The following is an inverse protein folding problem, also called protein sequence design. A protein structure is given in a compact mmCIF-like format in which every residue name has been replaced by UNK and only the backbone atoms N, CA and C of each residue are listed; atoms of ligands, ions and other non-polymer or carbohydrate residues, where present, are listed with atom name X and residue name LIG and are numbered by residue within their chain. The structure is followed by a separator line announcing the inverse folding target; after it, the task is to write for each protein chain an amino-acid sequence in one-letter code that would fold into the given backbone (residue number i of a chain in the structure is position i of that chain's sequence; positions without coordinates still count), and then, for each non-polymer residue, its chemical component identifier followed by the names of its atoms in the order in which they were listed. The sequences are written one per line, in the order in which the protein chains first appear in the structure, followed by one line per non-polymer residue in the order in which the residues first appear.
data_IF_556399783078
#
_entry.id   IF_556399783078
#
_cell.length_a   1.000
_cell.length_b   1.000
_cell.length_c   1.000
_cell.angle_alpha   90.00
_cell.angle_beta   90.00
_cell.angle_gamma   90.00
#
_symmetry.space_group_name_H-M   'P 1'
#
loop_
_entity.id
_entity.type
_entity.pdbx_description
1 polymer ?
#
# COMPACT_ATOMS: atom_id res chain seq x y z
N UNK A 1 -4.09 3.87 5.06
CA UNK A 1 -4.62 2.84 5.99
C UNK A 1 -3.68 1.76 6.04
N UNK A 2 -3.77 0.77 5.00
CA UNK A 2 -2.98 -0.18 4.92
C UNK A 2 -1.63 -0.09 5.82
N UNK A 3 -1.18 0.98 5.83
CA UNK A 3 0.61 1.24 6.15
C UNK A 3 0.45 1.54 7.90
N UNK A 4 -0.81 1.85 8.17
CA UNK A 4 -1.18 2.18 9.71
C UNK A 4 -0.99 0.92 10.33
N UNK A 5 -1.82 0.39 9.47
CA UNK A 5 -2.15 -1.27 10.52
C UNK A 5 -0.79 -1.74 10.72
N UNK A 6 -0.10 -1.33 9.45
CA UNK A 6 1.20 -2.61 9.21
C UNK A 6 2.22 -2.07 10.75
N UNK A 7 1.93 -1.01 11.27
CA UNK A 7 3.15 -0.16 11.99
C UNK A 7 2.43 -0.14 13.29
N UNK A 8 1.01 -0.77 13.50
CA UNK A 8 0.67 -0.44 15.08
C UNK A 8 0.24 0.99 15.23
N UNK A 9 -0.54 1.91 14.27
CA UNK A 9 -0.59 2.85 14.51
C UNK A 9 -1.93 3.27 14.24
N UNK A 10 -2.94 4.18 14.54
CA UNK A 10 -3.86 5.11 14.18
C UNK A 10 -4.16 5.53 12.91
N UNK A 11 -4.88 4.97 11.92
CA UNK A 11 -5.33 5.69 10.59
C UNK A 11 -5.91 7.05 10.78
N UNK A 12 -6.82 7.32 11.72
CA UNK A 12 -7.23 8.33 12.40
C UNK A 12 -6.36 9.63 12.54
N UNK A 13 -5.14 8.85 13.28
CA UNK A 13 -3.81 9.88 13.99
C UNK A 13 -3.13 10.32 12.84
N UNK A 14 -2.95 9.50 12.03
CA UNK A 14 -1.95 9.75 11.00
C UNK A 14 -2.64 10.70 9.90
N UNK A 15 -4.02 10.25 9.50
CA UNK A 15 -4.82 11.62 8.91
C UNK A 15 -5.05 13.02 9.57
N UNK A 16 -5.18 13.00 10.95
CA UNK A 16 -5.20 14.31 11.44
C UNK A 16 -4.11 14.95 11.30
N UNK A 17 -2.65 14.28 11.59
CA UNK A 17 -1.31 14.71 11.72
C UNK A 17 -1.28 15.15 10.53
N UNK A 18 -1.38 14.71 9.24
CA UNK A 18 -1.27 15.24 7.73
C UNK A 18 -2.31 16.65 7.75
N UNK A 19 -3.63 16.32 8.15
CA UNK A 19 -4.53 17.77 8.10
C UNK A 19 -3.77 18.75 8.52
N UNK A 20 -3.26 18.72 10.17
CA UNK A 20 -2.62 19.60 10.89
C UNK A 20 -1.22 20.16 10.35
N UNK A 21 -0.09 19.32 9.61
CA UNK A 21 0.91 19.68 9.43
C UNK A 21 0.92 20.39 7.91
N UNK A 22 0.04 20.11 6.91
CA UNK A 22 -0.05 20.53 5.63
C UNK A 22 -1.40 20.70 5.23
N UNK A 23 -2.76 20.22 5.61
CA UNK A 23 -3.54 20.53 5.12
C UNK A 23 -4.02 19.43 4.04
N UNK A 24 -3.11 18.15 4.61
CA UNK A 24 -2.84 17.28 3.10
C UNK A 24 -2.41 17.72 2.26
N UNK A 25 -1.86 18.65 1.62
CA UNK A 25 -0.88 19.78 0.71
C UNK A 25 -0.42 18.45 -0.36
N UNK A 26 -0.32 18.34 -1.25
CA UNK A 26 0.77 17.77 -2.30
C UNK A 26 1.51 18.93 -2.54
N UNK A 27 3.08 18.66 -2.67
CA UNK A 27 4.15 19.31 -3.20
C UNK A 27 5.30 19.68 -1.83
N UNK A 28 5.76 21.04 -2.27
CA UNK A 28 6.88 21.77 -1.07
C UNK A 28 5.76 22.22 -0.02
N UNK A 29 6.12 22.37 0.92
CA UNK A 29 5.25 23.53 2.20
C UNK A 29 5.19 24.97 1.77
N UNK A 30 4.69 25.68 2.38
CA UNK A 30 4.65 27.41 1.85
C UNK A 30 6.22 27.49 2.20
N UNK A 31 6.63 27.26 4.09
CA UNK A 31 7.80 27.49 4.33
C UNK A 31 8.75 27.21 3.87
N UNK A 32 8.90 25.98 2.52
CA UNK A 32 10.03 25.53 2.13
C UNK A 32 10.72 24.34 2.58
N UNK A 33 10.48 24.03 4.09
CA UNK A 33 10.90 22.91 4.99
C UNK A 33 10.53 21.34 4.39
N UNK A 34 9.41 21.47 4.09
CA UNK A 34 8.54 19.96 4.25
C UNK A 34 7.67 19.83 3.14
N UNK A 35 8.26 18.42 2.22
CA UNK A 35 7.18 18.14 1.19
C UNK A 35 5.59 17.05 1.73
N UNK A 36 5.09 17.06 0.91
CA UNK A 36 3.57 16.30 0.85
C UNK A 36 2.43 16.70 2.19
N UNK A 37 1.82 15.82 1.95
CA UNK A 37 0.90 15.51 3.38
C UNK A 37 1.16 15.55 4.55
N UNK A 38 2.59 14.89 5.00
CA UNK A 38 3.07 15.36 6.30
C UNK A 38 4.06 16.43 6.45
N UNK A 39 4.40 17.24 5.75
CA UNK A 39 5.25 18.13 5.35
C UNK A 39 6.88 17.41 5.78
N UNK A 40 7.29 16.20 5.61
CA UNK A 40 8.45 15.60 5.67
C UNK A 40 9.54 16.62 5.26
N UNK A 41 10.28 16.87 6.35
CA UNK A 41 11.90 17.52 6.42
C UNK A 41 12.63 16.61 5.61
N UNK A 42 13.88 16.94 4.51
CA UNK A 42 14.87 16.27 4.00
C UNK A 42 15.68 15.92 5.15
N UNK A 43 15.65 16.32 6.41
CA UNK A 43 16.06 15.84 7.80
C UNK A 43 15.57 14.30 7.95
N UNK A 44 14.34 14.22 8.67
CA UNK A 44 13.24 12.99 8.92
C UNK A 44 13.07 12.03 7.47
N UNK A 45 13.08 12.69 6.08
CA UNK A 45 13.00 11.78 5.28
C UNK A 45 14.70 10.85 4.93
N UNK A 46 15.99 11.85 5.73
CA UNK A 46 17.13 11.16 5.41
C UNK A 46 17.27 9.96 6.80
N UNK A 47 16.42 10.09 7.67
CA UNK A 47 16.41 9.93 8.79
C UNK A 47 15.73 8.28 9.15
N UNK A 48 14.70 8.32 8.28
CA UNK A 48 13.14 7.26 8.37
C UNK A 48 13.21 6.26 7.04
N UNK A 49 13.50 6.97 5.75
CA UNK A 49 13.07 6.07 4.18
C UNK A 49 13.96 4.99 4.33
N UNK A 50 14.75 4.47 4.99
CA UNK A 50 15.77 3.08 5.27
C UNK A 50 15.52 2.64 6.73
N UNK A 51 15.26 1.66 7.12
CA UNK A 51 15.03 0.93 8.13
C UNK A 51 14.73 -0.34 7.65
N UNK A 52 16.47 -1.43 8.07
CA UNK A 52 16.28 -2.71 7.44
C UNK A 52 15.73 -3.26 8.12
N UNK A 53 15.47 -2.99 9.74
CA UNK A 53 14.86 -3.83 10.69
C UNK A 53 13.27 -4.29 10.01
N UNK A 54 12.94 -3.23 9.37
CA UNK A 54 11.30 -3.33 8.65
C UNK A 54 11.13 -3.72 7.07
N UNK A 55 12.63 -3.73 6.56
CA UNK A 55 12.89 -3.97 5.07
C UNK A 55 12.32 -2.47 4.34
N UNK A 56 12.39 -1.19 5.16
CA UNK A 56 12.41 -0.12 4.37
C UNK A 56 13.52 0.52 3.57
N UNK A 57 13.18 0.66 2.47
CA UNK A 57 14.30 1.09 1.59
C UNK A 57 14.46 2.11 0.17
N UNK A 58 13.44 3.49 0.65
CA UNK A 58 13.31 4.66 -0.29
C UNK A 58 14.08 4.86 -0.38
N UNK A 59 14.54 6.01 -1.55
CA UNK A 59 15.65 6.45 -2.00
C UNK A 59 14.92 7.87 -2.16
N UNK A 60 16.19 9.20 -1.85
CA UNK A 60 15.98 10.61 -1.73
C UNK A 60 14.58 11.16 -2.58
N UNK A 61 14.73 10.55 -3.78
CA UNK A 61 13.42 11.13 -4.97
C UNK A 61 12.05 10.18 -4.60
N UNK A 62 12.04 9.22 -3.76
CA UNK A 62 10.65 8.59 -3.07
C UNK A 62 10.20 9.89 -2.38
N UNK A 63 10.35 10.73 -1.65
CA UNK A 63 9.90 11.70 -1.19
C UNK A 63 8.49 12.55 -1.87
N UNK A 64 8.49 12.70 -2.96
CA UNK A 64 7.36 13.21 -4.05
C UNK A 64 6.07 11.72 -4.14
N UNK A 65 6.48 10.10 -3.32
CA UNK A 65 5.42 9.25 -3.39
C UNK A 65 4.66 10.03 -2.17
N UNK A 66 3.31 9.62 -2.18
CA UNK A 66 2.45 9.89 -1.27
C UNK A 66 1.92 8.47 -0.60
N UNK A 67 2.12 7.61 -1.14
CA UNK A 67 2.80 6.20 -0.43
C UNK A 67 3.62 6.12 0.41
N UNK A 68 5.05 6.23 -0.38
CA UNK A 68 6.35 6.30 0.72
C UNK A 68 6.04 7.29 1.79
N UNK A 69 5.34 8.32 1.68
CA UNK A 69 5.40 9.95 2.74
C UNK A 69 4.24 8.95 3.91
N UNK A 70 3.71 8.38 3.93
CA UNK A 70 2.06 7.59 4.58
C UNK A 70 3.29 6.25 5.23
N UNK A 71 4.14 5.79 4.75
CA UNK A 71 4.92 4.62 5.45
C UNK A 71 6.00 5.05 6.47
N UNK A 72 6.55 6.20 5.86
CA UNK A 72 7.74 6.89 6.49
C UNK A 72 7.17 7.57 7.44
N UNK A 73 5.94 8.11 7.61
CA UNK A 73 5.17 9.27 8.55
C UNK A 73 4.59 8.35 9.19
N UNK A 74 4.43 6.66 9.51
CA UNK A 74 3.55 5.69 10.45
C UNK A 74 5.17 5.32 11.21
N UNK A 75 6.18 5.14 10.26
CA UNK A 75 7.39 4.72 11.26
C UNK A 75 7.90 5.39 11.78
N UNK A 76 7.41 6.88 12.32
CA UNK A 76 7.91 7.98 12.67
C UNK A 76 7.48 7.97 14.01
N UNK A 77 6.06 7.78 13.72
CA UNK A 77 4.79 7.66 14.41
C UNK A 77 5.01 6.17 15.53
N UNK A 78 5.13 5.39 15.22
CA UNK A 78 5.37 4.46 16.14
C UNK A 78 7.01 4.47 17.14
N UNK A 79 8.00 4.66 16.18
CA UNK A 79 9.35 5.27 16.90
C UNK A 79 9.07 5.87 17.52
N UNK A 80 8.43 7.02 18.21
CA UNK A 80 8.06 8.12 18.90
C UNK A 80 7.31 7.26 19.84
N UNK A 81 6.02 7.35 19.53
CA UNK A 81 5.19 5.97 20.59
C UNK A 81 6.33 5.64 21.51
N UNK A 82 6.51 4.16 20.55
CA UNK A 82 7.40 3.44 21.93
C UNK A 82 7.99 4.22 22.85
N UNK A 83 9.12 5.41 22.23
CA UNK A 83 10.12 5.77 22.98
C UNK A 83 8.95 7.02 24.42
N UNK A 84 8.08 7.23 23.71
CA UNK A 84 7.20 8.20 25.02
C UNK A 84 6.78 7.04 25.89
N UNK A 85 5.75 5.94 25.37
CA UNK A 85 5.66 5.02 26.21
C UNK A 85 6.68 4.29 27.81
N UNK A 86 7.33 4.34 26.87
CA UNK A 86 8.83 3.63 27.88
C UNK A 86 8.94 4.68 29.02
N UNK A 87 8.87 6.03 28.92
CA UNK A 87 9.08 6.88 29.70
C UNK A 87 8.39 7.08 30.46
N UNK A 88 6.77 6.94 30.17
CA UNK A 88 5.64 7.54 30.90
C UNK A 88 4.97 6.17 31.39
N UNK A 89 5.21 5.28 31.29
CA UNK A 89 5.24 3.68 31.71
C UNK A 89 3.72 3.55 31.04
N UNK A 90 2.91 4.07 30.35
CA UNK A 90 2.00 3.63 29.79
C UNK A 90 1.77 4.24 28.03
N UNK A 91 0.93 3.93 27.41
CA UNK A 91 0.75 4.21 25.94
C UNK A 91 0.19 5.95 25.80
N UNK A 92 0.96 6.48 25.03
CA UNK A 92 0.27 8.45 24.93
C UNK A 92 -0.76 8.09 24.45
N UNK A 93 -1.60 9.20 24.71
CA UNK A 93 -2.64 9.57 23.96
C UNK A 93 -1.90 10.57 22.35
N UNK A 94 -3.57 11.09 21.75
CA UNK A 94 -2.78 11.70 20.87
C UNK A 94 -2.58 12.83 21.15
N UNK A 95 -3.18 13.55 21.48
CA UNK A 95 -2.03 15.06 22.37
C UNK A 95 -0.96 14.72 22.82
N UNK A 96 -0.28 13.59 23.11
CA UNK A 96 0.94 13.49 24.11
C UNK A 96 2.02 12.87 22.91
N UNK A 97 1.41 11.97 22.21
CA UNK A 97 2.04 11.82 20.75
C UNK A 97 2.66 12.54 19.87
N UNK A 98 1.43 13.47 19.67
CA UNK A 98 1.82 14.81 18.70
C UNK A 98 2.31 15.95 19.05
N UNK A 99 2.85 16.17 20.40
CA UNK A 99 3.44 17.07 20.76
C UNK A 99 5.08 16.19 20.74
N UNK A 100 5.03 15.31 21.23
CA UNK A 100 6.19 14.55 21.02
C UNK A 100 7.25 14.55 19.85
N UNK A 101 5.86 14.42 18.71
CA UNK A 101 6.62 14.50 17.15
C UNK A 101 6.88 15.78 16.81
N UNK A 102 6.52 16.81 17.70
CA UNK A 102 6.48 18.53 16.99
C UNK A 102 7.83 18.86 18.04
N UNK A 103 8.36 18.13 19.17
CA UNK A 103 9.17 18.83 20.38
C UNK A 103 10.62 18.27 20.18
N UNK A 104 10.36 16.73 19.95
CA UNK A 104 10.91 15.94 20.40
C UNK A 104 10.68 15.32 21.92
N UNK A 105 10.92 14.38 21.93
CA UNK A 105 10.24 13.31 23.61
C UNK A 105 10.48 13.98 24.53
N UNK A 106 12.03 14.23 24.87
CA UNK A 106 12.42 15.03 25.77
C UNK A 106 11.91 16.27 26.13
N UNK A 107 11.81 17.06 25.08
CA UNK A 107 10.85 18.40 25.12
C UNK A 107 9.22 18.32 25.78
N UNK A 108 9.06 17.61 24.93
CA UNK A 108 7.21 17.52 25.01
C UNK A 108 7.10 16.44 26.84
N UNK A 109 7.92 15.55 27.18
CA UNK A 109 7.64 15.22 28.40
C UNK A 109 7.72 16.53 29.73
N UNK A 110 9.04 17.30 29.49
CA UNK A 110 9.21 18.47 30.15
C UNK A 110 7.68 19.71 29.97
N UNK A 111 7.49 19.34 28.81
CA UNK A 111 5.99 20.48 28.89
C UNK A 111 4.95 20.30 28.96
N UNK A 112 4.79 18.73 29.06
CA UNK A 112 3.91 17.79 29.93
C UNK A 112 4.03 18.21 31.66
N UNK A 113 5.03 17.55 32.34
CA UNK A 113 5.77 18.39 33.61
C UNK A 113 5.26 19.19 34.13
N UNK A 114 5.40 19.96 33.28
CA UNK A 114 5.17 21.58 34.01
C UNK A 114 4.47 22.39 32.99
N UNK A 115 3.19 22.46 32.75
CA UNK A 115 2.20 23.20 31.96
C UNK A 115 2.66 25.20 31.84
N UNK A 116 3.37 25.36 32.82
CA UNK A 116 3.78 27.06 33.08
C UNK A 116 4.94 27.03 32.68
N UNK A 117 5.79 26.04 32.00
CA UNK A 117 6.70 26.46 31.49
C UNK A 117 6.93 27.27 30.07
N UNK A 118 7.68 27.56 29.82
CA UNK A 118 7.70 28.71 28.63
C UNK A 118 8.41 27.80 27.24
N UNK A 119 8.01 27.43 26.43
CA UNK A 119 7.47 26.78 25.26
C UNK A 119 9.53 26.45 24.51
N UNK A 120 9.59 27.85 24.55
CA UNK A 120 11.19 28.14 23.71
C UNK A 120 12.02 27.87 24.72
N UNK A 121 11.99 27.69 26.24
CA UNK A 121 12.91 27.45 26.89
C UNK A 121 12.86 25.73 27.08
N UNK A 122 11.69 25.26 27.01
CA UNK A 122 11.68 23.51 27.25
C UNK A 122 12.46 23.07 25.81
N UNK A 123 12.16 23.63 24.70
CA UNK A 123 12.86 23.61 22.96
C UNK A 123 14.18 23.61 23.55
N UNK A 124 14.86 25.15 23.89
CA UNK A 124 15.93 25.29 24.27
C UNK A 124 17.03 24.46 24.94
N UNK A 125 16.61 23.70 25.96
CA UNK A 125 16.75 23.11 26.71
C UNK A 125 17.09 21.14 26.33
N UNK A 126 16.84 20.97 24.65
CA UNK A 126 17.25 19.68 24.61
C UNK A 126 18.33 19.81 24.17
N UNK A 127 19.44 19.19 24.13
CA UNK A 127 20.74 18.89 23.48
C UNK A 127 20.43 18.92 21.94
N UNK A 128 21.08 19.67 20.78
CA UNK A 128 20.57 19.53 19.51
C UNK A 128 21.02 18.48 18.82
N UNK A 129 22.22 17.45 19.12
CA UNK A 129 22.34 16.29 18.96
C UNK A 129 20.78 15.55 18.94
N UNK A 130 20.64 15.34 20.09
CA UNK A 130 18.86 14.26 20.44
C UNK A 130 18.15 14.97 20.05
N UNK A 131 17.92 16.35 19.26
CA UNK A 131 16.39 16.66 18.50
C UNK A 131 17.24 16.44 16.89
N UNK A 132 18.27 15.93 16.51
CA UNK A 132 19.14 15.62 15.74
C UNK A 132 18.68 14.42 15.37
N UNK A 133 18.81 13.16 16.04
CA UNK A 133 19.23 11.69 16.32
C UNK A 133 17.45 11.42 15.86
N UNK A 134 16.33 12.36 16.16
CA UNK A 134 14.58 12.34 16.01
C UNK A 134 14.49 12.90 14.99
N UNK A 135 15.20 13.70 13.82
CA UNK A 135 15.15 14.10 12.68
C UNK A 135 14.51 15.62 12.83
N UNK A 136 15.02 16.26 14.23
CA UNK A 136 14.35 17.64 14.47
C UNK A 136 15.39 18.74 14.55
N UNK A 137 15.38 20.10 14.17
CA UNK A 137 15.98 21.18 14.56
C UNK A 137 15.05 22.19 15.47
N UNK A 138 16.08 22.64 16.10
CA UNK A 138 15.04 23.40 17.33
C UNK A 138 14.49 24.76 16.38
N UNK A 139 15.51 25.45 15.69
CA UNK A 139 15.28 26.36 14.40
C UNK A 139 14.42 26.11 13.84
N UNK A 140 13.92 25.14 12.98
CA UNK A 140 12.54 24.34 12.36
C UNK A 140 11.67 24.43 12.92
N UNK A 141 11.91 23.53 13.99
CA UNK A 141 10.17 23.29 15.29
C UNK A 141 9.51 24.51 15.03
N UNK A 142 10.14 25.88 15.64
CA UNK A 142 9.38 27.01 15.52
C UNK A 142 8.68 27.55 14.30
N UNK A 143 9.52 27.80 13.16
CA UNK A 143 9.33 27.88 11.72
C UNK A 143 7.43 27.03 11.36
N UNK A 144 7.63 25.89 11.40
CA UNK A 144 6.92 24.07 10.83
C UNK A 144 6.01 24.61 11.79
N UNK A 145 5.98 25.02 13.18
CA UNK A 145 4.79 24.57 14.45
C UNK A 145 4.38 25.86 14.60
N UNK A 146 4.86 27.05 14.49
CA UNK A 146 4.76 28.26 15.24
C UNK A 146 2.49 28.82 14.91
N UNK A 147 2.40 28.22 14.42
CA UNK A 147 0.40 28.28 14.36
C UNK A 147 0.41 27.10 15.70
N UNK A 148 0.86 26.22 16.15
CA UNK A 148 0.06 25.50 17.21
C UNK A 148 0.99 25.53 18.56
N UNK A 149 2.34 26.44 18.59
CA UNK A 149 3.39 26.89 19.59
C UNK A 149 3.12 28.15 20.43
N UNK A 150 2.35 28.27 21.90
CA UNK A 150 1.92 29.29 22.05
C UNK A 150 3.19 29.44 23.38
N UNK A 151 3.48 30.64 23.97
CA UNK A 151 4.62 31.57 24.78
C UNK A 151 4.41 30.12 25.65
N UNK A 152 3.43 29.23 26.65
CA UNK A 152 3.14 28.22 27.65
C UNK A 152 3.11 27.13 27.27
N UNK A 153 3.85 25.72 27.74
CA UNK A 153 3.37 24.65 27.35
C UNK A 153 1.85 24.25 27.35
N UNK A 154 1.52 24.54 28.54
CA UNK A 154 -0.41 24.32 28.67
C UNK A 154 -1.12 24.76 27.67
N UNK A 155 -0.93 26.11 27.08
CA UNK A 155 -1.69 26.72 26.38
C UNK A 155 -0.97 25.93 24.69
N UNK A 156 -0.09 25.74 24.47
CA UNK A 156 0.52 25.13 23.03
C UNK A 156 -0.05 23.24 23.26
N UNK A 157 -0.20 22.35 24.46
CA UNK A 157 -1.09 21.37 24.24
C UNK A 157 -2.21 21.84 24.64
N UNK A 158 -2.67 22.78 24.62
CA UNK A 158 -4.46 23.19 24.47
C UNK A 158 -4.95 23.15 23.03
N UNK A 159 -3.90 24.01 22.50
CA UNK A 159 -4.03 24.15 20.69
C UNK A 159 -3.92 23.42 20.02
N UNK A 160 -3.06 21.89 20.82
CA UNK A 160 -2.46 20.74 19.66
C UNK A 160 -4.11 20.04 19.98
N UNK A 161 -4.57 19.91 21.28
CA UNK A 161 -5.55 19.31 21.70
C UNK A 161 -6.96 19.75 20.60
N UNK A 162 -7.12 21.37 20.52
CA UNK A 162 -7.85 21.41 19.83
C UNK A 162 -8.42 20.72 18.36
N UNK A 163 -6.70 21.07 17.81
CA UNK A 163 -6.45 20.98 16.28
C UNK A 163 -6.97 19.39 16.28
N UNK A 164 -6.18 18.41 16.79
CA UNK A 164 -6.35 17.00 16.56
C UNK A 164 -8.36 16.77 16.54
N UNK A 165 -9.09 17.09 17.33
CA UNK A 165 -10.39 17.53 17.54
C UNK A 165 -11.06 17.57 16.44
N UNK A 166 -10.41 18.67 16.02
CA UNK A 166 -11.41 19.15 14.70
C UNK A 166 -11.05 18.13 13.23
N UNK A 167 -9.90 17.96 13.44
CA UNK A 167 -9.10 16.73 12.33
C UNK A 167 -9.47 15.55 12.21
N UNK A 168 -9.74 15.10 13.72
CA UNK A 168 -10.12 13.69 14.23
C UNK A 168 -11.60 13.54 13.45
N UNK A 169 -12.33 14.57 13.82
CA UNK A 169 -13.62 14.79 13.67
C UNK A 169 -13.70 15.03 12.04
N UNK A 170 -12.91 15.81 10.97
CA UNK A 170 -13.40 15.64 10.08
C UNK A 170 -13.02 14.36 9.24
N UNK A 171 -11.87 13.49 9.40
CA UNK A 171 -11.50 12.11 9.04
C UNK A 171 -12.18 11.32 9.49
N UNK A 172 -12.90 11.41 10.34
CA UNK A 172 -14.04 10.03 11.01
C UNK A 172 -15.13 9.42 9.64
N UNK A 173 -15.61 10.27 8.95
CA UNK A 173 -16.89 9.96 8.11
C UNK A 173 -15.70 9.39 6.80
N UNK A 174 -14.70 9.85 6.41
CA UNK A 174 -14.19 9.00 5.60
C UNK A 174 -13.64 8.22 5.78
N UNK A 175 -13.01 7.82 6.74
CA UNK A 175 -12.53 6.72 7.82
C UNK A 175 -13.20 5.24 7.94
N UNK A 176 -14.29 5.98 8.20
CA UNK A 176 -15.81 4.90 8.20
C UNK A 176 -16.33 4.46 7.49
N UNK A 177 -15.84 5.09 6.13
CA UNK A 177 -16.42 5.06 4.80
C UNK A 177 -15.28 3.98 4.16
N UNK A 178 -13.91 4.18 4.09
CA UNK A 178 -12.99 3.26 3.47
C UNK A 178 -13.34 1.69 4.66
N UNK A 179 -13.15 2.21 6.19
CA UNK A 179 -13.81 0.88 7.00
C UNK A 179 -15.27 -0.01 6.30
N UNK A 180 -15.99 0.53 6.50
CA UNK A 180 -17.13 -0.03 5.77
C UNK A 180 -16.68 -0.58 4.40
N UNK A 181 -16.40 0.03 3.81
CA UNK A 181 -16.02 -0.58 1.89
C UNK A 181 -14.47 -1.42 2.00
N UNK A 182 -13.44 -1.90 3.18
CA UNK A 182 -12.86 -2.63 3.41
C UNK A 182 -13.56 -3.65 4.59
N UNK A 183 -14.51 -4.02 5.37
CA UNK A 183 -15.18 -4.87 6.18
C UNK A 183 -15.98 -5.60 4.74
N UNK A 184 -16.97 -4.45 3.94
CA UNK A 184 -17.90 -5.08 3.17
C UNK A 184 -16.79 -6.22 2.27
N UNK A 185 -15.61 -5.59 1.78
CA UNK A 185 -14.57 -6.13 0.63
C UNK A 185 -14.11 -7.59 1.31
N UNK A 186 -14.02 -7.38 2.91
CA UNK A 186 -13.13 -8.70 3.57
C UNK A 186 -14.72 -9.52 3.77
N UNK A 187 -15.86 -9.14 4.19
CA UNK A 187 -17.29 -10.05 4.76
C UNK A 187 -17.40 -10.81 3.45
N UNK A 188 -17.39 -9.65 1.90
CA UNK A 188 -17.37 -10.92 0.43
C UNK A 188 -16.66 -11.70 0.50
N UNK A 189 -15.09 -11.00 0.60
CA UNK A 189 -13.94 -12.30 0.56
C UNK A 189 -14.48 -13.32 1.75
N UNK A 190 -14.38 -12.95 3.03
CA UNK A 190 -15.03 -14.03 4.26
C UNK A 190 -15.87 -14.84 3.81
N UNK A 191 -17.10 -14.60 2.53
CA UNK A 191 -18.14 -15.36 2.84
C UNK A 191 -17.76 -15.66 0.89
N UNK A 192 -16.73 -15.45 0.64
CA UNK A 192 -16.16 -16.40 -0.51
C UNK A 192 -14.80 -17.09 -0.11
N UNK A 193 -14.45 -17.29 1.58
CA UNK A 193 -13.09 -17.69 2.28
C UNK A 193 -13.61 -19.10 3.19
N UNK A 194 -14.60 -19.34 2.67
CA UNK A 194 -14.83 -21.14 2.58
C UNK A 194 -14.32 -21.71 1.29
N UNK A 195 -12.72 -21.61 1.72
CA UNK A 195 -12.33 -22.70 0.74
C UNK A 195 -12.96 -23.94 0.77
N UNK A 196 -13.77 -24.72 1.02
CA UNK A 196 -14.56 -26.03 0.18
C UNK A 196 -15.49 -26.21 -0.57
N UNK A 197 -15.68 -24.86 -1.35
CA UNK A 197 -16.52 -24.40 -2.47
C UNK A 197 -16.68 -23.68 -3.37
N UNK A 198 -15.06 -23.01 -3.37
CA UNK A 198 -15.24 -22.14 -4.87
C UNK A 198 -15.28 -23.19 -6.37
N UNK A 199 -16.65 -22.41 -7.20
CA UNK A 199 -16.49 -23.15 -8.36
C UNK A 199 -16.25 -22.08 -9.32
N UNK A 200 -16.03 -22.47 -10.62
CA UNK A 200 -15.73 -21.49 -11.93
C UNK A 200 -16.61 -21.66 -12.21
N UNK A 201 -17.75 -20.01 -12.66
CA UNK A 201 -18.67 -20.42 -13.18
C UNK A 201 -18.52 -20.08 -14.74
N UNK A 202 -18.40 -20.81 -15.39
CA UNK A 202 -18.27 -21.05 -17.12
C UNK A 202 -18.98 -20.61 -17.70
N UNK A 203 -20.52 -20.34 -17.43
CA UNK A 203 -21.53 -20.32 -17.66
C UNK A 203 -21.72 -17.86 -17.36
N UNK A 204 -20.65 -17.60 -16.79
CA UNK A 204 -20.33 -16.57 -16.63
C UNK A 204 -20.62 -15.77 -18.14
N UNK A 205 -20.99 -14.54 -18.15
CA UNK A 205 -21.55 -13.68 -19.10
C UNK A 205 -19.71 -13.11 -19.86
N UNK A 206 -18.95 -13.10 -19.00
CA UNK A 206 -17.54 -12.72 -19.28
C UNK A 206 -16.52 -14.08 -20.26
N UNK A 207 -17.29 -14.99 -20.40
CA UNK A 207 -16.56 -15.94 -21.01
C UNK A 207 -17.81 -16.01 -22.65
N UNK A 208 -17.60 -15.92 -23.64
CA UNK A 208 -18.45 -16.29 -24.54
C UNK A 208 -18.63 -17.65 -25.09
N UNK A 209 -19.88 -18.24 -25.41
CA UNK A 209 -20.16 -19.58 -25.20
C UNK A 209 -19.46 -20.37 -26.34
N UNK A 210 -19.13 -20.09 -27.31
CA UNK A 210 -18.05 -20.32 -28.03
C UNK A 210 -16.27 -20.58 -27.89
N UNK A 211 -15.94 -19.91 -26.78
CA UNK A 211 -14.98 -19.79 -26.12
C UNK A 211 -14.87 -20.29 -24.31
N UNK A 212 -15.59 -21.27 -23.67
CA UNK A 212 -16.38 -21.94 -23.10
C UNK A 212 -14.89 -23.02 -22.52
N UNK A 213 -15.36 -23.76 -23.70
CA UNK A 213 -13.53 -24.96 -24.07
C UNK A 213 -12.34 -24.63 -23.52
N UNK A 214 -11.92 -23.00 -24.31
CA UNK A 214 -10.64 -22.58 -23.58
C UNK A 214 -10.57 -21.65 -22.04
N UNK A 215 -11.77 -21.48 -21.40
CA UNK A 215 -11.39 -21.27 -20.08
C UNK A 215 -11.42 -22.56 -19.48
N UNK A 216 -12.40 -23.32 -19.78
CA UNK A 216 -12.28 -25.21 -18.93
C UNK A 216 -10.62 -26.15 -19.46
N UNK A 217 -9.86 -25.49 -20.16
CA UNK A 217 -8.87 -26.23 -20.85
C UNK A 217 -7.76 -25.56 -19.76
N UNK A 218 -7.95 -24.08 -19.38
CA UNK A 218 -7.06 -23.02 -18.54
C UNK A 218 -6.98 -23.96 -17.27
N UNK A 219 -8.35 -24.12 -16.62
CA UNK A 219 -8.57 -25.27 -15.32
C UNK A 219 -7.82 -26.16 -15.26
N UNK A 220 -8.22 -27.15 -16.29
CA UNK A 220 -7.80 -28.46 -16.05
C UNK A 220 -6.32 -28.42 -16.29
N UNK A 221 -5.32 -27.63 -17.27
CA UNK A 221 -3.95 -27.22 -16.94
C UNK A 221 -3.33 -26.88 -16.03
N UNK A 222 -4.05 -25.84 -15.21
CA UNK A 222 -3.88 -25.37 -13.89
C UNK A 222 -3.58 -26.18 -12.33
N UNK A 223 -5.11 -26.66 -12.72
CA UNK A 223 -5.28 -28.34 -11.58
C UNK A 223 -3.95 -28.99 -12.15
N UNK A 224 -4.16 -29.68 -13.32
CA UNK A 224 -2.85 -31.15 -13.18
C UNK A 224 -1.81 -30.17 -13.39
N UNK A 225 -1.28 -28.75 -12.83
CA UNK A 225 0.01 -28.54 -11.87
C UNK A 225 -0.85 -28.45 -10.57
N UNK A 226 -1.21 -28.59 -9.78
CA UNK A 226 -1.96 -28.38 -8.81
C UNK A 226 -1.99 -27.29 -8.22
N UNK A 227 -2.67 -26.47 -9.24
CA UNK A 227 -3.18 -24.79 -8.76
C UNK A 227 -4.94 -25.37 -8.53
N UNK A 228 -5.19 -24.77 -7.06
CA UNK A 228 -6.57 -24.44 -6.90
C UNK A 228 -7.71 -24.10 -8.01
N UNK A 229 -9.02 -23.30 -7.47
CA UNK A 229 -10.10 -22.91 -7.86
C UNK A 229 -9.24 -21.51 -7.74
N UNK A 230 -8.85 -20.35 -7.05
CA UNK A 230 -8.67 -19.37 -6.88
C UNK A 230 -7.37 -19.08 -8.09
N UNK A 231 -6.44 -19.86 -8.05
CA UNK A 231 -5.01 -19.82 -9.12
C UNK A 231 -5.78 -20.10 -10.92
N UNK A 232 -6.66 -20.77 -10.58
CA UNK A 232 -7.55 -21.11 -11.99
C UNK A 232 -8.49 -19.89 -12.46
N UNK A 233 -9.16 -19.04 -11.55
CA UNK A 233 -10.10 -18.51 -11.85
C UNK A 233 -9.27 -16.94 -12.41
N UNK A 234 -7.89 -16.82 -11.30
CA UNK A 234 -7.24 -15.79 -11.92
C UNK A 234 -6.71 -16.33 -12.88
N UNK A 235 -5.46 -17.03 -13.51
CA UNK A 235 -5.56 -17.19 -15.11
C UNK A 235 -6.75 -17.41 -16.05
N UNK A 236 -7.65 -17.45 -15.81
CA UNK A 236 -8.99 -17.82 -16.85
C UNK A 236 -9.26 -15.90 -17.45
N UNK A 237 -8.90 -15.19 -15.95
CA UNK A 237 -9.54 -13.84 -15.73
C UNK A 237 -8.40 -13.03 -16.67
N UNK A 238 -7.28 -13.45 -16.54
CA UNK A 238 -6.33 -12.81 -16.92
C UNK A 238 -6.02 -12.87 -18.38
N UNK A 239 -6.19 -14.46 -19.18
CA UNK A 239 -6.62 -14.64 -20.69
C UNK A 239 -7.58 -14.24 -20.99
N UNK A 240 -9.01 -13.66 -20.38
CA UNK A 240 -10.02 -13.24 -20.86
C UNK A 240 -9.61 -11.23 -21.15
N UNK A 241 -8.53 -10.70 -19.96
CA UNK A 241 -8.40 -9.34 -20.07
C UNK A 241 -7.70 -9.47 -21.62
N UNK A 242 -6.34 -10.31 -21.73
CA UNK A 242 -5.38 -10.31 -23.04
C UNK A 242 -5.86 -10.75 -24.43
N UNK A 243 -6.89 -11.72 -24.28
CA UNK A 243 -6.79 -12.49 -25.56
C UNK A 243 -8.91 -12.15 -25.72
N UNK A 244 -9.40 -12.13 -24.81
CA UNK A 244 -11.04 -12.52 -24.53
C UNK A 244 -11.04 -14.12 -24.59
N UNK A 245 -9.90 -14.81 -24.33
CA UNK A 245 -9.98 -15.99 -24.43
C UNK A 245 -9.96 -16.78 -25.93
N UNK A 246 -9.28 -16.14 -27.18
CA UNK A 246 -9.40 -15.88 -28.29
C UNK A 246 -7.44 -16.76 -28.38
N UNK A 247 -7.30 -18.25 -28.64
CA UNK A 247 -6.28 -18.80 -28.91
C UNK A 247 -5.19 -18.23 -30.14
N UNK A 248 -6.04 -17.63 -31.26
CA UNK A 248 -5.77 -17.66 -32.78
C UNK A 248 -5.00 -15.96 -32.84
N UNK A 249 -5.50 -15.52 -31.63
CA UNK A 249 -5.41 -13.87 -31.84
C UNK A 249 -4.02 -13.44 -31.60
N UNK A 250 -3.32 -12.03 -32.50
CA UNK A 250 -2.27 -11.46 -32.80
C UNK A 250 -2.45 -10.22 -32.15
N UNK A 251 -1.41 -9.64 -31.40
CA UNK A 251 -1.54 -8.19 -31.01
C UNK A 251 -1.06 -7.44 -32.21
N UNK A 252 -1.49 -6.03 -32.20
CA UNK A 252 -0.97 -5.36 -33.15
C UNK A 252 0.72 -5.54 -33.95
N UNK A 253 1.09 -5.30 -34.80
CA UNK A 253 2.53 -4.84 -34.59
C UNK A 253 2.97 -3.56 -33.76
N UNK A 254 4.07 -3.40 -33.48
CA UNK A 254 4.96 -4.13 -33.29
C UNK A 254 5.35 -5.07 -32.72
N UNK A 255 4.40 -5.31 -31.24
CA UNK A 255 4.40 -6.19 -30.46
C UNK A 255 4.63 -7.77 -30.22
N UNK A 256 3.71 -8.13 -31.53
CA UNK A 256 4.44 -9.90 -31.79
C UNK A 256 3.72 -10.60 -30.75
N UNK A 257 2.60 -10.93 -30.14
CA UNK A 257 2.34 -10.98 -28.96
C UNK A 257 1.21 -12.26 -29.59
N UNK A 258 0.87 -13.28 -28.92
CA UNK A 258 0.06 -14.78 -29.72
C UNK A 258 -0.49 -15.14 -28.90
N UNK A 259 -1.83 -15.88 -28.69
CA UNK A 259 -3.01 -16.61 -28.24
C UNK A 259 -3.31 -15.98 -27.01
N UNK A 260 -3.62 -16.97 -26.26
CA UNK A 260 -4.53 -16.89 -24.84
C UNK A 260 -3.80 -15.59 -23.67
N UNK A 261 -2.53 -15.76 -23.66
CA UNK A 261 -2.10 -14.89 -22.58
C UNK A 261 -1.23 -14.20 -23.58
N UNK A 262 -1.46 -13.76 -24.77
CA UNK A 262 -0.52 -12.69 -25.32
C UNK A 262 1.07 -13.53 -25.22
N UNK A 263 1.24 -14.21 -25.24
CA UNK A 263 3.08 -14.38 -25.16
C UNK A 263 3.46 -13.68 -26.51
N UNK A 264 4.86 -13.09 -25.91
CA UNK A 264 5.58 -12.01 -26.80
C UNK A 264 7.03 -12.71 -27.44
N UNK A 265 7.20 -13.06 -28.74
CA UNK A 265 8.39 -13.53 -28.91
C UNK A 265 9.28 -12.59 -28.47
N UNK A 266 9.68 -11.60 -28.30
CA UNK A 266 10.71 -11.00 -27.58
C UNK A 266 11.10 -11.51 -26.10
N UNK A 267 10.07 -11.85 -25.36
CA UNK A 267 9.31 -12.46 -23.69
C UNK A 267 9.06 -13.88 -23.53
N UNK A 268 8.37 -14.14 -23.37
CA UNK A 268 7.68 -15.68 -22.54
C UNK A 268 7.46 -16.51 -23.43
N UNK A 269 6.96 -15.99 -24.82
CA UNK A 269 6.83 -16.56 -25.97
C UNK A 269 8.65 -16.79 -26.94
N UNK A 270 9.43 -16.44 -26.45
CA UNK A 270 10.97 -16.33 -26.88
C UNK A 270 11.43 -17.95 -27.73
N UNK A 271 11.75 -18.23 -28.70
CA UNK A 271 12.20 -19.48 -29.06
C UNK A 271 11.09 -20.06 -29.96
N UNK A 272 9.52 -19.48 -29.45
CA UNK A 272 8.26 -20.46 -30.33
C UNK A 272 8.17 -20.13 -32.49
N UNK A 273 7.76 -20.82 -32.26
CA UNK A 273 6.77 -20.45 -33.93
C UNK A 273 5.60 -19.86 -33.40
N UNK A 274 5.02 -18.77 -34.36
CA UNK A 274 3.91 -17.90 -34.18
C UNK A 274 2.30 -19.30 -33.80
N UNK A 275 2.72 -20.06 -34.32
CA UNK A 275 1.87 -21.49 -35.22
C UNK A 275 1.56 -22.01 -33.73
N UNK A 276 2.49 -22.44 -32.92
CA UNK A 276 2.70 -23.16 -31.50
C UNK A 276 2.13 -22.10 -31.04
N UNK A 277 2.51 -20.80 -30.56
CA UNK A 277 2.10 -19.92 -29.95
C UNK A 277 0.34 -19.77 -29.91
N UNK A 278 -0.26 -20.01 -31.10
CA UNK A 278 -1.49 -20.03 -31.55
C UNK A 278 -2.46 -21.08 -30.78
N UNK A 279 -1.39 -22.03 -30.73
CA UNK A 279 -2.05 -23.81 -29.90
C UNK A 279 -2.46 -23.70 -28.32
N UNK A 280 -3.64 -23.67 -28.25
CA UNK A 280 -4.19 -23.62 -26.65
C UNK A 280 -3.60 -24.21 -25.63
N UNK A 281 -3.74 -25.26 -25.90
CA UNK A 281 -2.51 -26.20 -25.29
C UNK A 281 -0.91 -25.74 -24.46
N UNK A 282 -0.37 -25.75 -26.09
CA UNK A 282 1.17 -24.85 -25.74
C UNK A 282 1.07 -24.01 -25.00
N UNK A 283 0.11 -22.92 -25.62
CA UNK A 283 0.34 -21.61 -25.12
C UNK A 283 0.13 -21.47 -23.79
N UNK A 284 -0.99 -22.42 -22.61
CA UNK A 284 -0.94 -22.75 -21.16
C UNK A 284 -0.01 -23.41 -21.23
N UNK A 285 0.86 -24.10 -21.60
CA UNK A 285 1.79 -24.82 -20.63
C UNK A 285 3.41 -24.03 -20.52
N UNK A 286 3.47 -23.65 -22.35
CA UNK A 286 4.53 -22.14 -21.94
C UNK A 286 4.18 -21.30 -20.41
N UNK A 287 3.35 -20.79 -20.40
CA UNK A 287 2.61 -19.78 -19.15
C UNK A 287 3.13 -20.47 -18.30
N UNK A 288 2.52 -21.98 -17.90
CA UNK A 288 2.57 -22.38 -16.39
C UNK A 288 4.48 -22.66 -16.40
N UNK A 289 5.08 -23.44 -17.23
CA UNK A 289 6.40 -23.52 -17.19
C UNK A 289 7.07 -22.43 -16.66
N UNK A 290 6.80 -20.91 -17.28
CA UNK A 290 7.29 -19.75 -17.11
C UNK A 290 6.78 -19.06 -15.41
N UNK A 291 5.54 -19.54 -14.89
CA UNK A 291 4.66 -19.07 -13.76
C UNK A 291 5.97 -20.43 -13.09
N UNK A 292 6.52 -21.36 -12.88
CA UNK A 292 7.10 -22.36 -12.41
C UNK A 292 8.70 -21.97 -12.17
N UNK A 293 9.07 -21.17 -12.95
CA UNK A 293 10.68 -20.38 -12.73
C UNK A 293 10.61 -19.09 -12.39
N UNK A 294 9.54 -18.84 -11.57
CA UNK A 294 9.22 -17.54 -10.94
C UNK A 294 9.54 -17.45 -9.15
N UNK A 295 10.49 -18.81 -8.80
CA UNK A 295 10.84 -18.71 -7.49
C UNK A 295 9.82 -18.36 -6.09
N UNK A 296 9.91 -17.49 -5.84
CA UNK A 296 9.00 -16.78 -4.63
C UNK A 296 7.98 -16.41 -5.34
N UNK A 297 7.77 -15.82 -6.24
CA UNK A 297 5.94 -15.78 -7.01
C UNK A 297 5.20 -16.17 -7.36
N UNK A 298 5.98 -17.92 -7.67
CA UNK A 298 5.29 -18.76 -7.75
C UNK A 298 4.77 -19.60 -6.69
N UNK A 299 5.49 -19.43 -5.46
CA UNK A 299 5.03 -20.08 -3.92
C UNK A 299 3.65 -18.83 -3.75
N UNK A 300 3.88 -17.73 -4.05
CA UNK A 300 3.18 -16.57 -3.30
C UNK A 300 1.80 -17.22 -4.09
N UNK A 301 2.02 -16.91 -5.50
CA UNK A 301 0.89 -17.25 -6.53
C UNK A 301 -0.13 -18.78 -5.64
N UNK A 302 0.20 -19.78 -5.33
CA UNK A 302 0.33 -21.23 -5.02
C UNK A 302 -0.62 -21.02 -3.87
N UNK A 303 0.23 -20.43 -3.03
CA UNK A 303 0.05 -20.05 -1.32
C UNK A 303 -1.43 -19.14 -0.84
N UNK A 304 -1.76 -18.78 -1.93
CA UNK A 304 -2.84 -17.47 -1.93
C UNK A 304 -4.43 -18.15 -2.21
N UNK A 305 -5.07 -17.71 -1.00
CA UNK A 305 -6.47 -18.03 -0.86
C UNK A 305 -7.36 -16.96 -1.53
N UNK A 306 -6.93 -15.77 -1.84
CA UNK A 306 -7.52 -14.56 -2.38
C UNK A 306 -7.54 -14.31 -3.46
N UNK A 307 -8.68 -14.35 -4.06
CA UNK A 307 -8.73 -13.86 -5.90
C UNK A 307 -7.77 -12.68 -6.18
N UNK A 308 -8.29 -11.33 -5.48
CA UNK A 308 -7.41 -10.44 -5.78
C UNK A 308 -6.04 -10.46 -5.64
N UNK A 309 -5.62 -10.93 -4.56
CA UNK A 309 -4.22 -11.56 -5.05
C UNK A 309 -3.62 -12.01 -5.66
N UNK A 310 -4.49 -13.05 -5.87
CA UNK A 310 -3.97 -14.10 -6.91
C UNK A 310 -3.71 -12.97 -8.54
N UNK A 311 -4.96 -12.37 -8.61
CA UNK A 311 -4.66 -11.60 -9.95
C UNK A 311 -4.01 -10.64 -9.58
N UNK A 312 -3.20 -9.92 -8.88
CA UNK A 312 -2.24 -9.16 -8.61
C UNK A 312 -1.15 -9.75 -8.84
N UNK A 313 -0.97 -11.04 -8.51
CA UNK A 313 0.66 -11.59 -8.49
C UNK A 313 0.47 -12.08 -9.96
N UNK A 314 -0.74 -12.65 -10.69
CA UNK A 314 -0.68 -12.77 -11.89
C UNK A 314 0.05 -11.51 -12.71
N UNK A 315 -0.81 -10.64 -12.79
CA UNK A 315 -0.38 -9.62 -13.14
C UNK A 315 1.41 -8.89 -13.30
N UNK A 316 1.49 -8.85 -11.57
CA UNK A 316 2.84 -7.69 -11.42
C UNK A 316 3.74 -9.42 -11.95
N UNK A 317 3.78 -10.22 -11.51
CA UNK A 317 4.53 -11.41 -11.45
C UNK A 317 5.14 -12.04 -12.77
N UNK A 318 3.77 -12.48 -13.49
CA UNK A 318 3.77 -13.45 -14.43
C UNK A 318 3.72 -12.59 -15.95
N UNK A 319 2.91 -11.51 -16.20
CA UNK A 319 2.12 -10.85 -17.25
C UNK A 319 3.41 -9.39 -17.61
N UNK A 320 3.06 -8.68 -15.90
CA UNK A 320 4.15 -7.59 -16.51
C UNK A 320 3.66 -6.16 -17.27
N UNK A 321 2.27 -6.12 -17.48
CA UNK A 321 2.05 -5.15 -18.52
C UNK A 321 2.72 -3.49 -18.28
N UNK A 322 2.69 -2.84 -19.40
CA UNK A 322 3.05 -1.17 -18.31
C UNK A 322 2.61 -0.58 -17.85
N UNK A 323 0.96 -0.98 -18.03
CA UNK A 323 0.05 -0.54 -16.98
C UNK A 323 -0.22 -1.71 -16.11
N UNK A 324 0.45 -2.09 -14.93
CA UNK A 324 0.08 -2.79 -13.82
C UNK A 324 -1.15 -2.66 -13.35
N UNK A 325 -1.14 -1.44 -12.93
CA UNK A 325 -2.37 -0.66 -12.21
C UNK A 325 -4.08 -1.21 -12.79
N UNK A 326 -3.88 -0.25 -13.89
CA UNK A 326 -4.74 -0.83 -14.53
C UNK A 326 -5.43 -1.72 -14.97
N UNK A 327 -4.17 -3.21 -15.52
CA UNK A 327 -4.48 -4.46 -15.77
C UNK A 327 -5.22 -4.60 -14.52
N UNK A 328 -4.63 -4.90 -13.24
CA UNK A 328 -5.27 -5.10 -12.03
C UNK A 328 -6.71 -4.94 -11.91
N UNK A 329 -6.79 -3.66 -12.21
CA UNK A 329 -8.40 -3.15 -11.91
C UNK A 329 -8.97 -3.20 -12.97
N UNK A 330 -8.74 -3.90 -14.13
CA UNK A 330 -9.76 -4.18 -14.69
C UNK A 330 -10.03 -5.71 -14.99
N UNK A 331 -9.20 -6.48 -14.37
CA UNK A 331 -9.37 -8.60 -14.48
C UNK A 331 -9.73 -8.32 -12.88
N UNK A 332 -9.21 -7.85 -11.70
CA UNK A 332 -10.05 -8.20 -10.73
C UNK A 332 -12.00 -8.32 -10.69
N UNK A 333 -12.54 -7.37 -11.47
CA UNK A 333 -14.48 -7.72 -11.43
C UNK A 333 -14.14 -8.74 -12.58
N UNK A 334 -13.54 -9.40 -13.17
CA UNK A 334 -13.71 -10.30 -14.27
C UNK A 334 -13.68 -11.79 -13.16
N UNK A 335 -12.33 -11.73 -12.67
CA UNK A 335 -12.47 -12.72 -11.69
C UNK A 335 -13.74 -12.90 -10.41
N UNK A 336 -14.17 -11.97 -10.15
CA UNK A 336 -15.19 -11.96 -9.03
C UNK A 336 -16.53 -12.63 -9.76
N UNK A 337 -16.27 -11.96 -11.35
CA UNK A 337 -17.85 -12.82 -11.80
C UNK A 337 -18.22 -14.15 -11.90
N UNK A 338 -16.41 -14.73 -12.11
CA UNK A 338 -16.19 -16.00 -12.58
C UNK A 338 -16.75 -17.34 -11.09
N UNK A 339 -16.44 -16.63 -10.00
CA UNK A 339 -17.22 -17.09 -8.85
C UNK A 339 -18.20 -17.62 -8.69
N UNK A 340 -18.62 -19.02 -8.58
CA UNK A 340 -20.30 -19.54 -7.88
C UNK A 340 -19.89 -20.28 -6.74
#
# INVERSE_FOLDING_TARGET
MVEAATFDTSAHYLMAAASIRSGVADGPSDDGLGTGPFALTAREWALFATQASISLNFQPGDIDSWEAQCTVFAVMTTGVQKRIAARIGSQPNSVELYLAQMLGVDAALAALKDGSADIATVIGAVAPDVLAAEGLDATEIAKRHGTLLKAKAAATIKAIEKQLEVHLAAAAPFIKKVGADAVASAETALHTADGANLRINFESKDIKADRRQWAQLIALRFQERGYGTVQQIAAIANAIGESGLNPTIKSPDPENSYGLFQLNLKGVGHGYDPAVLKDPDKNISIMLDYIAKQGQAQKDFAATSSIETAVAIFVRKFERPKDTAGAIAARVPIARRLII
#
